data_IF_985008238893
#
_entry.id   IF_985008238893
#
_cell.length_a   1.000
_cell.length_b   1.000
_cell.length_c   1.000
_cell.angle_alpha   90.00
_cell.angle_beta   90.00
_cell.angle_gamma   90.00
#
_symmetry.space_group_name_H-M   'P 1'
#
loop_
_entity.id
_entity.type
_entity.pdbx_description
1 polymer ?
#
# COMPACT_ATOMS: atom_id res chain seq x y z
N UNK A 1 -1.01 65.02 12.41
CA UNK A 1 0.03 63.77 12.05
C UNK A 1 -0.73 62.34 12.89
N UNK A 2 -1.51 61.40 12.05
CA UNK A 2 -2.08 60.30 12.36
C UNK A 2 -2.19 59.68 11.78
N UNK A 3 -1.37 58.80 10.77
CA UNK A 3 -1.73 57.44 9.55
C UNK A 3 -1.86 56.47 10.84
N UNK A 4 -3.20 55.94 10.91
CA UNK A 4 -3.80 54.53 11.06
C UNK A 4 -3.61 53.81 10.22
N UNK A 5 -2.50 53.12 9.94
CA UNK A 5 -2.27 51.78 8.89
C UNK A 5 -3.31 50.90 9.06
N UNK A 6 -4.22 51.01 8.23
CA UNK A 6 -5.41 50.01 8.27
C UNK A 6 -4.96 48.55 7.76
N UNK A 7 -4.69 47.79 9.07
CA UNK A 7 -4.08 46.06 8.72
C UNK A 7 -5.07 45.77 7.93
N UNK A 8 -4.76 45.03 6.44
CA UNK A 8 -5.22 44.42 5.50
C UNK A 8 -6.07 43.06 6.15
N UNK A 9 -7.32 42.86 6.52
CA UNK A 9 -7.57 41.54 7.10
C UNK A 9 -6.95 40.11 6.51
N UNK A 10 -6.67 39.00 6.56
CA UNK A 10 -6.46 37.85 6.29
C UNK A 10 -7.61 37.50 4.94
N UNK A 11 -7.51 37.74 3.81
CA UNK A 11 -8.55 37.27 3.42
C UNK A 11 -9.25 35.60 3.57
N UNK A 12 -10.42 35.56 3.67
CA UNK A 12 -11.01 34.61 4.49
C UNK A 12 -11.57 33.26 3.53
N UNK A 13 -12.15 34.19 2.33
CA UNK A 13 -12.30 33.86 1.28
C UNK A 13 -11.89 32.26 1.10
N UNK A 14 -12.77 30.73 0.87
CA UNK A 14 -12.16 29.68 0.77
C UNK A 14 -11.87 29.65 -0.54
N UNK A 15 -10.27 29.46 -1.08
CA UNK A 15 -9.86 29.23 -1.91
C UNK A 15 -10.67 28.04 -2.78
N UNK A 16 -10.95 27.83 -3.95
CA UNK A 16 -11.71 27.06 -4.36
C UNK A 16 -11.25 25.54 -4.38
N UNK A 17 -10.13 25.17 -4.13
CA UNK A 17 -9.06 23.97 -3.73
C UNK A 17 -9.47 23.05 -3.03
N UNK A 18 -9.45 23.57 -1.77
CA UNK A 18 -10.53 23.02 -0.72
C UNK A 18 -11.12 21.82 -0.50
N UNK A 19 -12.51 22.39 -1.69
CA UNK A 19 -13.08 21.08 -1.82
C UNK A 19 -12.40 19.98 -3.09
N UNK A 20 -11.74 20.42 -3.57
CA UNK A 20 -11.33 19.02 -4.24
C UNK A 20 -10.22 18.11 -4.14
N UNK A 21 -9.75 18.54 -2.51
CA UNK A 21 -8.80 17.98 -2.11
C UNK A 21 -8.82 16.77 -1.72
N UNK A 22 -10.38 16.17 -1.00
CA UNK A 22 -11.04 15.33 -0.46
C UNK A 22 -10.90 13.77 -1.59
N UNK A 23 -11.14 14.17 -3.07
CA UNK A 23 -12.04 13.08 -3.57
C UNK A 23 -10.94 12.67 -3.99
N UNK A 24 -9.46 12.65 -4.30
CA UNK A 24 -8.42 11.16 -4.51
C UNK A 24 -8.36 10.59 -3.58
N UNK A 25 -8.49 10.59 -2.43
CA UNK A 25 -8.42 9.66 -1.61
C UNK A 25 -9.68 8.54 -1.04
N UNK A 26 -10.91 9.44 -1.79
CA UNK A 26 -12.06 8.63 -1.90
C UNK A 26 -12.04 7.89 -3.21
N UNK A 27 -11.41 8.57 -4.53
CA UNK A 27 -11.14 7.43 -5.77
C UNK A 27 -10.09 6.22 -5.31
N UNK A 28 -9.43 7.18 -3.91
CA UNK A 28 -8.17 5.45 -3.87
C UNK A 28 -8.94 4.12 -3.23
N UNK A 29 -9.94 4.90 -2.35
CA UNK A 29 -10.78 3.83 -2.01
C UNK A 29 -11.59 3.20 -2.86
N UNK A 30 -12.34 3.88 -3.57
CA UNK A 30 -12.97 3.17 -4.46
C UNK A 30 -12.73 2.49 -5.85
N UNK A 31 -11.53 2.81 -5.92
CA UNK A 31 -10.42 2.29 -6.98
C UNK A 31 -10.27 0.58 -6.40
N UNK A 32 -9.77 0.48 -5.38
CA UNK A 32 -9.19 -1.02 -4.23
C UNK A 32 -10.35 -1.17 -4.35
N UNK A 33 -11.57 -1.17 -3.72
CA UNK A 33 -12.65 -1.72 -3.59
C UNK A 33 -12.52 -2.53 -4.87
N UNK A 34 -12.74 -1.99 -6.35
CA UNK A 34 -13.00 -2.19 -7.20
C UNK A 34 -12.52 -3.13 -7.58
N UNK A 35 -11.32 -3.39 -7.73
CA UNK A 35 -10.21 -4.15 -7.81
C UNK A 35 -10.40 -5.70 -7.16
N UNK A 36 -10.55 -4.98 -6.01
CA UNK A 36 -11.07 -5.80 -4.59
C UNK A 36 -12.13 -6.94 -5.00
N UNK A 37 -13.54 -6.36 -5.73
CA UNK A 37 -14.50 -6.72 -5.67
C UNK A 37 -14.17 -7.67 -6.79
N UNK A 38 -13.28 -7.10 -7.91
CA UNK A 38 -13.06 -7.76 -9.43
C UNK A 38 -11.55 -9.25 -9.06
N UNK A 39 -11.26 -9.36 -7.90
CA UNK A 39 -10.70 -10.54 -7.72
C UNK A 39 -11.56 -10.94 -6.46
N UNK A 40 -12.26 -12.26 -7.39
CA UNK A 40 -12.98 -13.05 -6.88
C UNK A 40 -12.77 -13.48 -5.00
N UNK A 41 -13.24 -13.15 -3.96
CA UNK A 41 -13.20 -13.90 -2.64
C UNK A 41 -13.05 -15.67 -3.02
N UNK A 42 -12.20 -15.94 -3.18
CA UNK A 42 -12.03 -17.36 -2.88
C UNK A 42 -11.61 -17.50 -1.45
N UNK A 43 -12.92 -18.40 -0.99
CA UNK A 43 -13.20 -18.43 0.72
C UNK A 43 -12.15 -17.47 1.46
N UNK A 44 -13.12 -16.25 2.25
CA UNK A 44 -12.52 -15.82 3.60
C UNK A 44 -12.69 -16.52 4.30
N UNK A 45 -11.35 -16.77 4.70
CA UNK A 45 -10.55 -17.51 5.91
C UNK A 45 -10.43 -16.04 7.34
N UNK A 46 -11.80 -16.14 7.68
CA UNK A 46 -11.84 -14.96 8.67
C UNK A 46 -12.07 -15.82 10.04
N UNK A 47 -11.80 -16.86 9.57
CA UNK A 47 -11.97 -18.30 11.27
C UNK A 47 -10.51 -17.99 11.41
N UNK A 48 -9.94 -16.88 12.00
CA UNK A 48 -8.24 -17.06 12.53
C UNK A 48 -7.96 -18.57 13.35
N UNK A 49 -8.22 -19.63 12.63
CA UNK A 49 -8.00 -21.05 12.51
C UNK A 49 -6.60 -20.87 13.44
N UNK A 50 -6.87 -20.70 15.05
CA UNK A 50 -5.67 -21.69 15.68
C UNK A 50 -4.64 -22.85 15.14
N UNK A 51 -3.23 -23.04 14.90
CA UNK A 51 -2.78 -24.19 14.45
C UNK A 51 -3.06 -25.13 14.32
N UNK A 52 -3.96 -25.85 15.39
CA UNK A 52 -4.50 -26.34 16.00
C UNK A 52 -5.53 -27.22 15.13
N UNK A 53 -6.25 -26.05 14.22
CA UNK A 53 -7.31 -26.94 13.95
C UNK A 53 -6.95 -26.98 11.86
N UNK A 54 -6.01 -26.64 11.78
CA UNK A 54 -5.55 -27.59 10.23
C UNK A 54 -5.21 -29.38 10.61
N UNK A 55 -5.67 -29.97 11.77
CA UNK A 55 -5.35 -31.15 11.49
C UNK A 55 -6.10 -32.18 10.89
N UNK A 56 -7.36 -31.74 10.31
CA UNK A 56 -8.45 -32.37 10.04
C UNK A 56 -8.57 -32.28 8.43
N UNK A 57 -8.17 -31.87 7.45
CA UNK A 57 -8.27 -32.16 5.62
C UNK A 57 -6.74 -32.36 5.14
N UNK A 58 -6.56 -32.31 4.32
CA UNK A 58 -5.40 -32.39 3.54
C UNK A 58 -4.61 -31.05 3.73
N UNK A 59 -3.80 -31.13 4.98
CA UNK A 59 -2.87 -29.77 5.41
C UNK A 59 -2.39 -29.04 4.34
N UNK A 60 -1.92 -29.66 3.18
CA UNK A 60 -1.11 -28.76 1.72
C UNK A 60 -1.96 -28.10 0.81
N UNK A 61 -2.79 -28.60 0.77
CA UNK A 61 -3.46 -27.64 0.11
C UNK A 61 -4.23 -26.56 0.45
N UNK A 62 -4.95 -26.29 1.88
CA UNK A 62 -5.00 -25.04 2.15
C UNK A 62 -4.38 -24.19 2.18
N UNK A 63 -3.43 -24.86 3.33
CA UNK A 63 -1.21 -24.49 4.04
C UNK A 63 -1.38 -23.48 2.38
N UNK A 64 -0.96 -24.47 1.09
CA UNK A 64 -0.78 -23.34 -0.27
C UNK A 64 -1.26 -22.99 -0.67
N UNK A 65 -2.89 -23.01 -0.32
CA UNK A 65 -3.59 -21.63 -0.95
C UNK A 65 -3.62 -20.37 0.27
N UNK A 66 -3.72 -20.70 0.97
CA UNK A 66 -3.56 -19.31 2.23
C UNK A 66 -2.57 -18.80 2.06
N UNK A 67 -0.92 -19.49 2.13
CA UNK A 67 -0.08 -18.31 1.73
C UNK A 67 0.08 -18.15 0.45
N UNK A 68 -0.38 -18.76 -0.68
CA UNK A 68 -0.65 -17.87 -2.01
C UNK A 68 -1.50 -16.79 -1.90
N UNK A 69 -3.07 -16.77 -1.25
CA UNK A 69 -3.58 -15.71 -1.19
C UNK A 69 -2.84 -14.99 -0.61
N UNK A 70 -2.07 -15.06 0.28
CA UNK A 70 -1.30 -13.76 1.25
C UNK A 70 -0.54 -13.22 1.09
N UNK A 71 0.34 -14.03 -0.28
CA UNK A 71 1.33 -13.54 -1.15
C UNK A 71 1.01 -12.35 -2.36
N UNK A 72 -0.55 -12.92 -2.54
CA UNK A 72 -1.18 -11.81 -3.77
C UNK A 72 -1.75 -11.09 -2.95
N UNK A 73 -2.05 -10.80 -1.70
CA UNK A 73 -2.91 -9.87 -0.82
C UNK A 73 -1.56 -8.14 -0.83
N UNK A 74 -0.76 -9.24 0.13
CA UNK A 74 0.80 -8.59 0.55
C UNK A 74 0.93 -7.49 -0.72
N UNK A 75 1.17 -8.59 -2.17
CA UNK A 75 1.59 -7.72 -3.20
C UNK A 75 0.80 -6.89 -3.89
N UNK A 76 -0.20 -6.93 -3.54
CA UNK A 76 -1.19 -5.84 -4.17
C UNK A 76 -1.28 -4.66 -2.93
N UNK A 77 -0.87 -5.19 -1.25
CA UNK A 77 -0.66 -3.80 -0.76
C UNK A 77 0.88 -3.21 -0.86
N UNK A 78 1.56 -3.74 -1.38
CA UNK A 78 3.25 -3.25 -1.37
C UNK A 78 3.43 -2.41 -2.44
N UNK A 79 2.31 -2.82 -3.74
CA UNK A 79 2.32 -1.75 -4.62
C UNK A 79 2.24 -0.26 -4.55
N UNK A 80 1.08 0.43 -3.67
CA UNK A 80 1.02 1.29 -3.22
C UNK A 80 2.07 2.15 -2.46
N UNK A 81 2.17 0.92 -1.55
CA UNK A 81 3.68 1.50 -0.69
C UNK A 81 4.72 1.84 -1.65
N UNK A 82 5.51 1.31 -2.83
CA UNK A 82 6.49 1.48 -3.93
C UNK A 82 5.64 3.14 -4.04
N UNK A 83 5.25 3.42 -4.24
CA UNK A 83 4.63 4.95 -4.79
C UNK A 83 4.71 5.68 -3.92
N UNK A 84 4.42 5.87 -2.81
CA UNK A 84 4.09 6.58 -1.82
C UNK A 84 5.86 6.77 -1.27
N UNK A 85 6.60 5.71 -1.34
CA UNK A 85 7.94 5.85 -1.11
C UNK A 85 8.42 6.36 -1.99
N UNK A 86 8.76 6.69 -3.45
CA UNK A 86 9.18 7.16 -4.13
C UNK A 86 8.55 8.72 -4.24
N UNK A 87 7.29 9.07 -4.23
CA UNK A 87 6.35 10.31 -3.63
C UNK A 87 7.28 11.12 -2.97
N UNK A 88 7.21 10.59 -1.97
CA UNK A 88 7.97 10.99 -0.79
C UNK A 88 9.74 11.19 -0.72
N UNK A 89 10.63 10.11 -0.95
CA UNK A 89 11.51 10.11 -1.02
C UNK A 89 12.42 11.95 -2.70
N UNK A 90 11.03 11.75 -3.44
CA UNK A 90 11.73 12.86 -4.72
C UNK A 90 11.20 14.12 -3.95
N UNK A 91 10.13 14.29 -3.33
CA UNK A 91 9.52 15.39 -2.23
C UNK A 91 10.61 16.09 -1.23
N UNK A 92 10.76 15.24 -0.14
CA UNK A 92 12.49 15.18 0.56
C UNK A 92 12.90 13.50 1.04
N UNK A 93 14.09 13.69 0.62
CA UNK A 93 15.11 12.53 0.46
C UNK A 93 15.22 12.01 2.09
N UNK A 94 15.53 13.13 2.49
CA UNK A 94 15.79 12.68 4.22
C UNK A 94 14.27 12.01 4.83
N UNK A 95 13.19 12.17 4.69
CA UNK A 95 11.66 11.77 4.60
C UNK A 95 11.32 10.16 4.45
N UNK A 96 12.30 10.66 3.21
CA UNK A 96 11.90 9.31 1.90
C UNK A 96 13.11 8.40 2.65
N UNK A 97 14.24 8.15 3.00
CA UNK A 97 15.30 7.58 3.75
C UNK A 97 14.70 7.16 4.90
N UNK A 98 13.76 7.55 5.87
CA UNK A 98 13.03 7.40 6.78
C UNK A 98 11.66 6.61 6.65
N UNK A 99 11.36 6.63 5.81
CA UNK A 99 9.76 5.60 4.88
C UNK A 99 10.55 4.45 4.34
N UNK A 100 11.44 4.70 4.00
CA UNK A 100 11.77 3.37 3.32
C UNK A 100 12.66 2.18 4.22
N UNK A 101 13.02 2.80 5.46
CA UNK A 101 13.40 2.15 6.44
C UNK A 101 12.21 1.67 7.50
N UNK A 102 11.29 2.39 7.73
CA UNK A 102 9.92 1.70 8.19
C UNK A 102 9.77 0.70 7.56
N UNK A 103 9.60 1.07 6.23
CA UNK A 103 9.14 -0.01 5.49
C UNK A 103 9.46 -1.46 5.08
N UNK A 104 10.69 -1.53 4.89
CA UNK A 104 11.65 -2.45 5.42
C UNK A 104 11.42 -3.16 6.63
N UNK A 105 11.14 -2.20 7.76
CA UNK A 105 11.43 -3.02 8.62
C UNK A 105 9.32 -3.83 9.27
N UNK A 106 8.20 -3.33 7.83
CA UNK A 106 7.19 -3.92 7.68
C UNK A 106 7.05 -4.85 7.13
N UNK A 107 8.04 -5.39 5.81
CA UNK A 107 8.06 -5.91 4.97
C UNK A 107 8.83 -7.20 5.83
N UNK A 108 9.31 -7.67 6.96
CA UNK A 108 9.68 -8.54 7.56
C UNK A 108 8.73 -9.14 7.93
N UNK A 109 7.26 -9.05 8.94
CA UNK A 109 6.05 -9.79 9.44
C UNK A 109 5.35 -10.34 7.89
N UNK A 110 5.63 -9.42 7.04
CA UNK A 110 4.73 -9.52 6.07
C UNK A 110 5.37 -10.89 5.23
N UNK A 111 6.78 -11.17 4.71
CA UNK A 111 7.49 -12.00 4.04
C UNK A 111 7.21 -12.88 5.10
N UNK A 112 7.32 -13.01 6.78
CA UNK A 112 7.21 -14.04 7.33
C UNK A 112 5.11 -14.70 6.79
N UNK A 113 4.26 -13.74 7.17
CA UNK A 113 3.27 -14.64 6.29
C UNK A 113 2.75 -15.05 5.15
N UNK A 114 3.42 -15.00 4.28
CA UNK A 114 3.29 -15.48 3.46
C UNK A 114 4.30 -16.91 3.06
N UNK A 115 5.25 -16.76 4.20
CA UNK A 115 6.69 -17.83 4.13
C UNK A 115 6.39 -19.24 4.59
N UNK A 116 5.51 -18.88 5.89
CA UNK A 116 4.89 -19.97 6.79
C UNK A 116 4.16 -20.84 6.10
N UNK A 117 2.88 -20.60 5.88
CA UNK A 117 1.83 -21.22 5.38
C UNK A 117 2.28 -21.81 3.93
N UNK A 118 3.26 -21.23 2.94
CA UNK A 118 3.88 -22.43 2.11
C UNK A 118 5.02 -23.41 2.52
N UNK A 119 5.52 -22.78 3.72
CA UNK A 119 6.57 -23.87 4.20
C UNK A 119 6.32 -25.09 4.33
N UNK A 120 5.12 -24.84 4.89
CA UNK A 120 4.00 -25.95 5.69
C UNK A 120 3.20 -26.60 5.20
N UNK A 121 3.06 -26.32 3.68
CA UNK A 121 2.27 -26.84 2.75
C UNK A 121 3.45 -27.67 2.00
N UNK A 122 4.38 -27.39 1.87
CA UNK A 122 5.46 -27.82 0.55
C UNK A 122 6.67 -28.68 0.92
N UNK A 123 7.01 -28.11 2.20
CA UNK A 123 8.31 -28.34 2.97
C UNK A 123 9.91 -27.44 2.31
N UNK A 124 9.24 -26.62 1.39
CA UNK A 124 10.59 -26.32 0.59
C UNK A 124 10.84 -25.01 1.42
N UNK A 125 11.88 -24.46 1.55
CA UNK A 125 11.95 -23.06 2.35
C UNK A 125 12.36 -22.35 1.47
N UNK A 126 12.87 -22.72 0.05
CA UNK A 126 13.32 -21.76 -0.85
C UNK A 126 12.44 -21.56 -1.55
N UNK A 127 11.23 -22.36 -1.88
CA UNK A 127 9.76 -22.37 -2.61
C UNK A 127 9.09 -20.91 -1.76
N UNK A 128 9.14 -21.56 -0.35
CA UNK A 128 8.70 -20.18 0.54
C UNK A 128 9.27 -18.60 0.26
N UNK A 129 10.60 -18.98 0.03
CA UNK A 129 11.06 -17.33 0.33
C UNK A 129 11.16 -17.00 -1.64
N UNK A 130 10.65 -17.42 -2.54
CA UNK A 130 10.57 -16.92 -4.06
C UNK A 130 9.10 -16.49 -3.49
N UNK A 131 8.00 -16.91 -2.57
CA UNK A 131 6.90 -16.41 -3.35
C UNK A 131 6.67 -15.56 -2.33
N UNK A 132 7.26 -15.44 -0.92
CA UNK A 132 8.00 -14.15 -0.09
C UNK A 132 8.18 -13.01 -1.36
N UNK A 133 9.11 -12.61 -1.73
CA UNK A 133 10.19 -12.35 -2.41
C UNK A 133 9.25 -11.66 -3.92
N UNK A 134 8.22 -12.43 -4.74
CA UNK A 134 7.54 -12.62 -5.32
C UNK A 134 6.65 -11.05 -4.98
N UNK A 135 5.95 -11.36 -3.83
CA UNK A 135 5.57 -10.65 -3.22
C UNK A 135 5.95 -9.01 -2.75
N UNK A 136 6.95 -9.21 -2.49
CA UNK A 136 7.71 -8.18 -2.07
C UNK A 136 7.93 -6.85 -3.28
N UNK A 137 8.39 -7.84 -4.67
CA UNK A 137 8.95 -6.94 -5.68
C UNK A 137 8.00 -6.13 -5.83
N UNK A 138 6.18 -6.77 -5.71
CA UNK A 138 5.41 -5.07 -5.83
C UNK A 138 5.70 -3.87 -5.45
N UNK A 139 5.96 -3.43 -4.22
CA UNK A 139 7.35 -2.24 -4.16
C UNK A 139 8.06 -1.69 -5.21
N UNK A 140 9.24 -2.10 -5.67
CA UNK A 140 9.73 -1.66 -6.39
C UNK A 140 9.20 -1.51 -7.65
N UNK A 141 8.67 -2.55 -8.41
CA UNK A 141 7.49 -2.37 -9.07
C UNK A 141 6.52 -0.72 -8.95
N UNK A 142 6.13 -0.96 -7.64
CA UNK A 142 5.87 0.74 -7.98
C UNK A 142 5.86 2.00 -7.78
N UNK A 143 7.44 1.65 -7.37
CA UNK A 143 8.59 2.97 -7.16
C UNK A 143 8.28 3.13 -9.10
N UNK A 144 9.16 2.07 -9.20
CA UNK A 144 10.27 2.51 -10.62
C UNK A 144 8.60 2.91 -11.89
N UNK A 145 7.29 2.71 -11.07
CA UNK A 145 6.28 2.96 -12.55
C UNK A 145 5.51 4.36 -12.01
N UNK A 146 5.99 5.08 -10.48
CA UNK A 146 6.19 6.04 -10.44
C UNK A 146 7.14 6.98 -11.01
N UNK A 147 8.29 6.56 -11.14
CA UNK A 147 9.20 7.05 -11.77
C UNK A 147 9.33 7.40 -13.03
N UNK A 148 9.35 6.15 -13.79
CA UNK A 148 9.17 6.27 -15.16
C UNK A 148 7.49 6.98 -15.82
N UNK A 149 6.67 6.76 -14.64
CA UNK A 149 5.11 7.33 -15.59
C UNK A 149 4.76 8.68 -14.52
N UNK A 150 5.05 8.81 -13.88
CA UNK A 150 4.13 9.87 -12.64
C UNK A 150 4.96 10.97 -13.02
N UNK A 151 6.44 10.88 -13.29
CA UNK A 151 7.71 11.87 -12.96
C UNK A 151 7.47 13.08 -13.48
N UNK A 152 7.25 12.79 -15.24
CA UNK A 152 6.95 13.62 -16.22
C UNK A 152 6.07 14.94 -16.00
N UNK A 153 4.61 14.09 -15.23
CA UNK A 153 3.76 15.50 -15.10
C UNK A 153 3.74 15.51 -13.49
N UNK A 154 4.32 15.57 -12.70
CA UNK A 154 4.78 15.32 -11.00
C UNK A 154 4.57 17.55 -10.80
N UNK A 155 3.24 17.89 -10.90
CA UNK A 155 3.16 19.24 -9.98
C UNK A 155 2.66 19.13 -8.68
N UNK A 156 2.75 19.82 -7.79
CA UNK A 156 2.67 19.58 -6.64
C UNK A 156 1.19 19.44 -6.30
N UNK A 157 -0.12 19.84 -7.18
CA UNK A 157 -0.84 19.36 -7.16
C UNK A 157 -1.73 17.90 -7.45
N UNK A 158 -0.56 17.04 -8.18
CA UNK A 158 -0.87 16.07 -8.41
C UNK A 158 -0.11 15.31 -7.51
N UNK A 159 1.28 15.65 -6.95
CA UNK A 159 1.72 14.81 -5.80
C UNK A 159 0.44 15.06 -4.68
N UNK A 160 0.31 16.08 -4.58
CA UNK A 160 -0.79 16.00 -3.46
C UNK A 160 -2.32 14.74 -3.84
N UNK A 161 -2.62 15.28 -5.09
CA UNK A 161 -3.50 13.71 -5.56
C UNK A 161 -3.26 12.75 -5.03
N UNK A 162 -1.81 11.79 -5.58
CA UNK A 162 -1.28 10.95 -5.77
C UNK A 162 -1.20 10.78 -4.02
N UNK A 163 -0.56 11.00 -3.45
CA UNK A 163 -0.56 10.98 -1.97
C UNK A 163 -1.70 10.68 -1.26
N UNK A 164 -2.87 11.96 -1.51
CA UNK A 164 -3.79 11.84 -0.94
C UNK A 164 -4.74 10.07 -1.37
N UNK A 165 -4.75 9.84 -2.86
CA UNK A 165 -5.14 8.55 -3.78
C UNK A 165 -4.65 7.17 -2.92
N UNK A 166 -2.84 7.38 -2.60
CA UNK A 166 -2.61 6.02 -2.30
C UNK A 166 -2.99 5.92 -0.45
N UNK A 167 -2.90 7.14 -0.03
CA UNK A 167 -3.46 7.20 1.38
C UNK A 167 -4.92 6.83 1.64
N UNK A 168 -5.67 6.88 0.43
CA UNK A 168 -7.18 6.27 0.75
C UNK A 168 -7.06 4.41 0.06
N UNK A 169 -5.87 4.20 -0.53
CA UNK A 169 -6.05 2.92 -0.92
C UNK A 169 -5.55 2.14 0.52
N UNK A 170 -4.43 2.64 0.96
CA UNK A 170 -3.71 2.01 2.23
C UNK A 170 -4.44 1.87 3.46
N UNK A 171 -5.40 3.23 3.72
CA UNK A 171 -6.47 3.14 4.69
C UNK A 171 -7.93 1.85 4.43
N UNK A 172 -7.85 1.09 2.92
CA UNK A 172 -8.78 0.39 2.84
C UNK A 172 -8.72 -0.87 2.88
N UNK A 173 -7.08 -1.12 2.91
CA UNK A 173 -6.32 -2.56 2.66
C UNK A 173 -6.12 -2.53 4.48
#
# INVERSE_FOLDING_TARGET
SNRHGRLSEPSTDPKPGWVLRPWPFFGGVLLIGVIDRLVPSVENPHEAHMIEELEKKPKNAKLMRMGLMTALAIGIHNFPEGIATFATAVENPTLGIAIAVAIAIHNIPEGIAVSIPVFYATGDRMKAFRYSLLSGLAEPVGALLAYFILMPFMSPVMMGCILAGVAGIMVFI
#
